data_IF_351520914688
#
_entry.id   IF_351520914688
#
_cell.length_a   1.000
_cell.length_b   1.000
_cell.length_c   1.000
_cell.angle_alpha   90.00
_cell.angle_beta   90.00
_cell.angle_gamma   90.00
#
_symmetry.space_group_name_H-M   'P 1'
#
loop_
_entity.id
_entity.type
_entity.pdbx_description
1 polymer ?
#
# COMPACT_ATOMS: atom_id res chain seq x y z
N UNK A 1 31.41 10.67 -2.84
CA UNK A 1 32.11 10.35 -1.46
C UNK A 1 32.24 8.86 -1.08
N UNK A 2 32.91 8.06 -0.56
CA UNK A 2 32.52 6.61 -0.43
C UNK A 2 31.72 6.41 0.88
N UNK A 3 30.99 5.49 0.82
CA UNK A 3 30.49 5.49 2.39
C UNK A 3 31.41 4.64 2.92
N UNK A 4 31.07 4.80 4.24
CA UNK A 4 32.06 4.15 5.48
C UNK A 4 32.02 2.71 5.65
N UNK A 5 30.44 2.45 5.62
CA UNK A 5 29.89 1.29 5.47
C UNK A 5 28.60 0.84 4.31
N UNK A 6 28.67 -0.12 3.91
CA UNK A 6 28.17 -0.28 3.01
C UNK A 6 27.32 -2.34 3.22
N UNK A 7 26.37 -2.53 3.19
CA UNK A 7 25.64 -3.89 2.80
C UNK A 7 24.72 -3.73 2.00
N UNK A 8 24.37 -5.04 1.11
CA UNK A 8 23.90 -5.36 -0.24
C UNK A 8 22.99 -6.34 0.62
N UNK A 9 21.85 -6.26 0.44
CA UNK A 9 21.28 -7.77 1.50
C UNK A 9 19.77 -7.87 0.14
N UNK A 10 18.90 -8.95 0.18
CA UNK A 10 17.35 -9.33 0.19
C UNK A 10 16.70 -8.90 1.46
N UNK A 11 15.63 -8.33 1.21
CA UNK A 11 15.05 -8.36 2.69
C UNK A 11 14.33 -9.00 2.54
N UNK A 12 13.12 -9.06 3.61
CA UNK A 12 12.10 -10.18 3.86
C UNK A 12 11.60 -10.60 2.56
N UNK A 13 11.06 -9.77 1.98
CA UNK A 13 10.09 -9.67 1.00
C UNK A 13 10.94 -10.12 -0.81
N UNK A 14 12.39 -10.01 -0.44
CA UNK A 14 13.58 -10.23 -1.66
C UNK A 14 13.52 -9.21 -2.18
N UNK A 15 12.97 -7.88 -1.91
CA UNK A 15 13.91 -6.79 -2.10
C UNK A 15 14.78 -6.75 -2.43
N UNK A 16 15.96 -6.01 -3.29
CA UNK A 16 17.36 -5.83 -3.88
C UNK A 16 18.01 -4.38 -2.19
N UNK A 17 18.19 -4.06 -1.61
CA UNK A 17 18.44 -3.30 -0.78
C UNK A 17 19.81 -3.03 -0.17
N UNK A 18 20.04 -1.54 -0.81
CA UNK A 18 21.61 -1.24 -0.57
C UNK A 18 21.74 -0.78 0.65
N UNK A 19 22.44 -0.84 1.40
CA UNK A 19 22.35 -0.35 2.95
C UNK A 19 23.74 0.75 3.08
N UNK A 20 23.94 1.98 3.07
CA UNK A 20 24.92 2.48 3.19
C UNK A 20 25.10 3.57 4.42
N UNK A 21 26.32 4.13 4.93
CA UNK A 21 26.49 4.69 6.32
C UNK A 21 27.60 5.74 6.04
N UNK A 22 27.16 7.47 6.28
CA UNK A 22 28.53 7.60 6.60
C UNK A 22 28.47 8.41 7.57
N UNK A 23 29.58 8.08 8.44
CA UNK A 23 30.20 8.53 9.77
C UNK A 23 30.43 9.57 9.86
N UNK A 24 31.19 10.46 8.94
CA UNK A 24 32.05 11.93 8.85
C UNK A 24 30.68 13.16 9.09
N UNK A 25 30.96 13.60 10.06
CA UNK A 25 29.83 14.96 9.44
C UNK A 25 30.11 15.53 8.49
N UNK A 26 29.14 15.94 7.82
CA UNK A 26 28.96 17.14 7.00
C UNK A 26 28.09 18.23 6.86
N UNK A 27 28.03 19.18 6.05
CA UNK A 27 27.05 20.09 5.95
C UNK A 27 25.30 20.06 5.31
N UNK A 28 25.90 18.69 4.50
CA UNK A 28 24.28 18.47 3.54
C UNK A 28 24.68 16.77 2.70
N UNK A 29 23.39 16.36 2.70
CA UNK A 29 23.89 15.21 1.68
C UNK A 29 22.47 15.35 1.26
N UNK A 30 23.25 15.13 -0.40
CA UNK A 30 22.55 14.83 -2.05
C UNK A 30 22.49 13.98 -2.47
N UNK A 31 21.46 13.12 -2.53
CA UNK A 31 21.40 12.19 -3.23
C UNK A 31 20.61 11.55 -4.64
N UNK A 32 21.17 11.60 -5.74
CA UNK A 32 20.66 11.66 -7.12
C UNK A 32 20.49 9.97 -7.69
N UNK A 33 19.06 9.76 -8.10
CA UNK A 33 19.39 8.43 -9.03
C UNK A 33 19.13 8.69 -10.22
N UNK A 34 19.68 7.52 -10.89
CA UNK A 34 18.97 7.49 -12.29
C UNK A 34 18.94 6.30 -12.66
N UNK A 35 17.97 5.83 -13.30
CA UNK A 35 18.01 4.07 -13.66
C UNK A 35 17.05 4.15 -14.93
N UNK A 36 17.15 3.32 -15.91
CA UNK A 36 16.00 2.76 -16.83
C UNK A 36 15.68 1.42 -16.45
N UNK A 37 14.33 2.18 -16.72
CA UNK A 37 13.53 0.61 -16.46
C UNK A 37 12.61 0.21 -17.62
N UNK A 38 12.44 -1.09 -17.80
CA UNK A 38 11.64 -1.76 -18.67
C UNK A 38 10.39 -2.35 -18.07
N UNK A 39 8.97 -1.50 -18.39
CA UNK A 39 7.70 -2.18 -17.79
C UNK A 39 6.90 -2.83 -19.17
N UNK A 40 6.62 -4.29 -18.63
CA UNK A 40 5.06 -4.59 -19.26
C UNK A 40 4.11 -4.88 -18.83
N UNK A 41 3.39 -4.15 -19.35
CA UNK A 41 1.65 -4.50 -18.96
C UNK A 41 1.10 -5.62 -19.82
N UNK A 42 1.02 -6.23 -18.83
CA UNK A 42 0.06 -7.76 -19.98
C UNK A 42 -0.98 -7.00 -20.14
N UNK A 43 -1.91 -7.47 -21.19
CA UNK A 43 -3.57 -7.02 -21.53
C UNK A 43 -4.49 -7.18 -20.18
N UNK A 44 -5.59 -6.78 -19.44
CA UNK A 44 -6.35 -7.37 -18.46
C UNK A 44 -6.75 -8.32 -19.33
N UNK A 45 -6.39 -9.80 -18.68
CA UNK A 45 -7.25 -10.88 -18.57
C UNK A 45 -8.89 -10.99 -18.53
N UNK A 46 -9.39 -11.97 -18.13
CA UNK A 46 -10.48 -12.35 -17.86
C UNK A 46 -10.59 -11.95 -16.44
N UNK A 47 -11.29 -11.64 -15.49
CA UNK A 47 -11.21 -11.60 -14.07
C UNK A 47 -11.74 -13.16 -13.85
N UNK A 48 -10.74 -13.79 -13.13
CA UNK A 48 -11.01 -15.08 -12.48
C UNK A 48 -10.53 -14.93 -10.73
N UNK A 49 -10.84 -13.71 -10.50
CA UNK A 49 -10.42 -13.38 -9.01
C UNK A 49 -12.10 -13.78 -8.04
N UNK A 50 -12.15 -14.68 -7.49
CA UNK A 50 -12.66 -14.90 -6.35
C UNK A 50 -14.15 -13.91 -5.69
N UNK A 51 -14.82 -14.12 -4.83
CA UNK A 51 -15.49 -13.32 -4.13
C UNK A 51 -15.06 -13.21 -3.10
N UNK A 52 -15.30 -11.64 -2.04
CA UNK A 52 -14.77 -12.25 -0.81
C UNK A 52 -15.14 -13.33 0.56
N UNK A 53 -16.24 -14.02 0.01
CA UNK A 53 -16.19 -15.06 0.87
C UNK A 53 -14.98 -16.82 0.57
N UNK A 54 -15.24 -16.34 -0.60
CA UNK A 54 -14.25 -17.45 -1.16
C UNK A 54 -12.59 -16.95 -0.80
N UNK A 55 -12.60 -15.62 -1.13
CA UNK A 55 -11.38 -14.98 -0.57
C UNK A 55 -10.72 -15.23 0.31
N UNK A 56 -11.80 -15.32 1.73
CA UNK A 56 -11.44 -16.04 2.95
C UNK A 56 -11.17 -16.92 3.57
N UNK A 57 -11.88 -17.92 2.11
CA UNK A 57 -11.36 -19.52 2.80
C UNK A 57 -9.98 -19.60 1.99
N UNK A 58 -9.92 -18.82 1.02
CA UNK A 58 -8.45 -19.30 0.22
C UNK A 58 -7.32 -18.82 1.00
N UNK A 59 -7.81 -17.27 1.67
CA UNK A 59 -6.49 -16.72 2.99
C UNK A 59 -6.90 -17.99 4.10
N UNK A 60 -8.11 -18.63 4.48
CA UNK A 60 -7.87 -19.32 5.61
C UNK A 60 -7.17 -20.54 5.26
N UNK A 61 -7.07 -20.80 4.01
CA UNK A 61 -6.72 -22.45 3.75
C UNK A 61 -4.48 -22.18 3.65
N UNK A 62 -4.14 -21.01 3.46
CA UNK A 62 -2.72 -20.84 3.46
C UNK A 62 -2.15 -21.36 4.57
N UNK A 63 -0.79 -21.57 4.42
CA UNK A 63 -0.12 -22.33 5.60
C UNK A 63 1.31 -21.94 5.34
N UNK A 64 1.49 -21.05 6.03
CA UNK A 64 3.09 -20.58 4.80
C UNK A 64 3.28 -19.10 6.10
N UNK A 65 4.36 -19.01 6.62
CA UNK A 65 5.24 -17.32 6.85
C UNK A 65 5.93 -16.89 5.70
N UNK A 66 6.19 -17.69 5.10
CA UNK A 66 6.98 -16.73 3.71
C UNK A 66 7.15 -15.74 3.46
N UNK A 67 7.60 -14.68 2.49
CA UNK A 67 7.46 -13.63 2.19
C UNK A 67 6.40 -13.07 1.51
N UNK A 68 5.65 -14.57 0.28
CA UNK A 68 4.39 -14.66 -0.42
C UNK A 68 3.13 -14.86 0.31
N UNK A 69 3.28 -15.11 1.91
CA UNK A 69 2.03 -15.51 2.50
C UNK A 69 1.24 -14.52 2.32
N UNK A 70 -0.18 -14.25 1.69
CA UNK A 70 -0.75 -13.22 2.07
C UNK A 70 -1.25 -12.54 3.52
N UNK A 71 -0.85 -13.18 4.39
CA UNK A 71 -1.22 -13.09 6.11
C UNK A 71 -0.56 -11.36 6.59
N UNK A 72 0.56 -11.41 5.83
CA UNK A 72 1.65 -10.10 5.96
C UNK A 72 0.57 -8.76 5.45
N UNK A 73 -0.51 -9.17 4.65
CA UNK A 73 -0.67 -7.54 3.87
C UNK A 73 -2.49 -7.43 5.40
N UNK A 74 -2.83 -8.45 5.76
CA UNK A 74 -4.15 -8.83 6.50
C UNK A 74 -4.29 -7.97 8.16
N UNK A 75 -3.31 -7.58 8.74
CA UNK A 75 -2.87 -7.24 10.01
C UNK A 75 -3.10 -5.69 10.13
N UNK A 76 -3.37 -5.02 11.11
CA UNK A 76 -3.60 -3.44 11.09
C UNK A 76 -1.83 -2.96 11.13
N UNK A 77 -1.84 -1.48 10.65
CA UNK A 77 -0.33 -1.12 10.73
C UNK A 77 -0.60 0.35 11.44
N UNK A 78 0.20 0.75 11.83
CA UNK A 78 0.68 2.42 12.73
C UNK A 78 -0.51 3.79 11.85
N UNK A 79 0.09 3.39 10.54
CA UNK A 79 -0.55 4.00 9.50
C UNK A 79 -2.54 3.95 8.55
N UNK A 80 -2.17 2.37 8.63
CA UNK A 80 -3.46 1.75 8.18
C UNK A 80 -4.43 1.02 9.00
N UNK A 81 -4.74 1.85 9.79
CA UNK A 81 -5.28 0.95 11.44
C UNK A 81 -7.06 0.53 11.14
N UNK A 82 -7.79 -0.56 11.31
CA UNK A 82 -9.15 -0.81 10.73
C UNK A 82 -9.70 0.12 11.59
N UNK A 83 -10.88 0.80 10.65
CA UNK A 83 -11.55 1.59 10.90
C UNK A 83 -12.88 1.55 10.61
N UNK A 84 -14.04 1.58 11.26
CA UNK A 84 -15.48 1.43 10.98
C UNK A 84 -16.06 2.19 10.26
N UNK A 85 -15.77 3.42 9.99
CA UNK A 85 -16.37 4.59 8.86
C UNK A 85 -15.38 4.07 7.68
N UNK A 86 -14.14 3.84 7.49
CA UNK A 86 -13.70 3.38 6.50
C UNK A 86 -14.17 2.21 5.99
N UNK A 87 -14.11 1.39 6.62
CA UNK A 87 -15.24 -0.15 6.57
C UNK A 87 -16.18 -0.12 5.63
N UNK A 88 -16.64 0.53 6.64
CA UNK A 88 -18.45 1.04 6.14
C UNK A 88 -18.52 1.57 4.55
N UNK A 89 -17.77 2.60 4.48
CA UNK A 89 -17.67 3.38 3.36
C UNK A 89 -16.90 2.13 1.83
N UNK A 90 -15.95 1.37 2.33
CA UNK A 90 -15.72 0.65 1.53
C UNK A 90 -16.64 -0.45 1.09
N UNK A 91 -18.02 -0.89 2.24
CA UNK A 91 -18.44 -2.19 1.91
C UNK A 91 -19.70 -1.53 1.16
N UNK A 92 -20.17 -0.49 0.59
CA UNK A 92 -20.68 0.23 -0.49
C UNK A 92 -20.23 -0.09 -1.77
N UNK A 93 -19.06 -0.65 -1.70
CA UNK A 93 -18.25 -1.15 -3.29
C UNK A 93 -18.05 -3.08 -3.60
N UNK A 94 -18.67 -3.35 -2.99
CA UNK A 94 -18.83 -4.92 -2.73
C UNK A 94 -19.44 -5.27 -4.46
N UNK A 95 -18.17 -5.90 -5.21
CA UNK A 95 -19.15 -6.47 -6.28
C UNK A 95 -18.73 -7.89 -6.60
N UNK A 96 -19.46 -8.56 -8.15
CA UNK A 96 -19.34 -9.89 -7.75
C UNK A 96 -17.39 -10.67 -7.48
N UNK A 97 -16.85 -9.66 -7.67
CA UNK A 97 -15.55 -10.31 -7.37
C UNK A 97 -14.56 -9.20 -6.57
N UNK A 98 -13.56 -9.94 -6.01
CA UNK A 98 -12.54 -9.05 -5.49
C UNK A 98 -11.71 -7.63 -6.05
N UNK A 99 -11.58 -8.27 -7.03
CA UNK A 99 -10.90 -7.52 -8.36
C UNK A 99 -12.10 -6.09 -8.61
N UNK A 100 -13.36 -6.51 -9.08
CA UNK A 100 -14.28 -5.55 -9.16
C UNK A 100 -14.67 -4.52 -7.99
N UNK A 101 -14.43 -5.62 -6.79
CA UNK A 101 -14.71 -4.72 -5.84
C UNK A 101 -13.63 -3.56 -4.97
N UNK A 102 -12.08 -4.01 -5.18
CA UNK A 102 -11.55 -2.73 -5.47
C UNK A 102 -11.01 -1.86 -6.68
N UNK A 103 -11.63 -2.03 -7.44
CA UNK A 103 -11.62 -1.43 -8.80
C UNK A 103 -12.75 -0.07 -8.21
N UNK A 104 -14.25 -0.46 -7.95
CA UNK A 104 -14.89 0.36 -7.52
C UNK A 104 -14.41 0.92 -6.43
N UNK A 105 -13.84 0.90 -5.29
CA UNK A 105 -14.08 1.21 -4.22
C UNK A 105 -12.66 2.32 -4.61
N UNK A 106 -11.91 2.11 -5.57
CA UNK A 106 -10.53 2.97 -6.03
C UNK A 106 -11.03 3.86 -6.93
N UNK A 107 -12.04 3.48 -7.62
CA UNK A 107 -12.89 4.69 -8.41
C UNK A 107 -13.77 5.84 -7.55
N UNK A 108 -14.46 5.11 -6.50
CA UNK A 108 -14.81 6.36 -5.56
C UNK A 108 -14.30 6.80 -4.62
N UNK A 109 -12.78 6.67 -4.48
CA UNK A 109 -12.53 7.09 -3.69
C UNK A 109 -11.37 8.41 -4.19
N UNK A 110 -11.47 8.49 -5.93
CA UNK A 110 -10.92 8.79 -6.38
C UNK A 110 -11.50 10.23 -7.11
N UNK A 111 -13.48 9.65 -6.91
CA UNK A 111 -14.63 11.08 -7.10
C UNK A 111 -14.72 11.55 -5.76
N UNK A 112 -14.31 10.98 -4.64
CA UNK A 112 -15.41 11.53 -3.48
C UNK A 112 -14.08 12.49 -2.76
N UNK A 113 -12.65 12.56 -3.09
CA UNK A 113 -11.74 12.76 -2.25
C UNK A 113 -11.00 13.46 -3.01
N UNK A 114 -10.50 14.73 -2.22
CA UNK A 114 -9.74 15.99 -3.24
C UNK A 114 -8.52 15.63 -3.54
N UNK A 115 -7.11 15.74 -3.92
CA UNK A 115 -6.29 15.91 -3.71
C UNK A 115 -5.64 17.20 -3.45
N UNK A 116 -4.82 17.07 -2.37
CA UNK A 116 -4.43 18.38 -2.27
C UNK A 116 -2.90 18.30 -1.39
N UNK A 117 -1.73 18.88 -1.86
CA UNK A 117 -0.21 18.40 -1.19
C UNK A 117 -0.13 19.04 0.26
N UNK A 118 -1.06 20.01 0.38
CA UNK A 118 -0.68 20.65 1.79
C UNK A 118 -1.89 20.30 2.84
N UNK A 119 -2.55 19.22 2.62
CA UNK A 119 -3.58 18.98 3.46
C UNK A 119 -3.37 17.92 4.99
N UNK A 120 -2.07 17.34 4.48
CA UNK A 120 -1.62 16.05 5.04
C UNK A 120 -0.29 16.59 5.50
N UNK A 121 0.16 15.60 6.15
CA UNK A 121 1.62 15.28 6.52
C UNK A 121 2.01 13.59 6.39
N UNK A 122 3.51 13.03 6.08
CA UNK A 122 3.76 11.60 6.05
C UNK A 122 3.21 10.88 7.59
N UNK A 123 3.03 11.83 8.76
CA UNK A 123 2.18 11.46 9.85
C UNK A 123 0.80 11.03 10.02
N UNK A 124 0.29 11.59 8.58
CA UNK A 124 -1.10 11.24 8.81
C UNK A 124 -1.70 9.89 8.67
N UNK A 125 -2.66 9.73 9.58
CA UNK A 125 -3.35 8.15 9.31
C UNK A 125 -4.44 8.05 8.80
N UNK A 126 -4.78 7.02 8.49
CA UNK A 126 -6.24 6.76 7.32
C UNK A 126 -7.17 7.70 7.84
N UNK A 127 -7.85 7.20 9.11
CA UNK A 127 -8.77 8.12 9.65
C UNK A 127 -9.18 9.39 9.47
N UNK A 128 -8.05 9.92 10.05
CA UNK A 128 -7.61 11.45 9.79
C UNK A 128 -7.73 11.69 8.81
N UNK A 129 -7.18 11.71 7.55
CA UNK A 129 -7.59 11.64 6.14
C UNK A 129 -8.76 11.60 5.43
N UNK A 130 -9.75 10.16 5.86
CA UNK A 130 -10.56 10.16 5.50
C UNK A 130 -11.66 11.10 5.92
N UNK A 131 -11.83 11.38 7.48
CA UNK A 131 -12.60 12.59 8.30
C UNK A 131 -12.27 14.21 7.13
N UNK A 132 -11.18 14.28 6.61
CA UNK A 132 -10.93 15.59 5.74
C UNK A 132 -11.13 15.04 4.66
N UNK A 133 -11.54 13.91 4.22
CA UNK A 133 -11.88 13.40 2.46
C UNK A 133 -10.23 14.73 1.55
N UNK A 134 -9.51 14.90 2.26
CA UNK A 134 -8.49 15.69 1.45
C UNK A 134 -7.09 14.85 1.59
N UNK A 135 -5.93 14.97 0.82
CA UNK A 135 -5.04 14.82 0.83
C UNK A 135 -4.33 13.85 -0.35
N UNK A 136 -3.16 13.26 -0.05
CA UNK A 136 -2.25 13.18 -1.44
C UNK A 136 -2.22 11.58 -1.49
N UNK A 137 -1.34 11.11 -2.38
CA UNK A 137 -1.95 9.24 -3.25
C UNK A 137 -1.40 8.24 -1.63
N UNK A 138 -0.57 8.60 -0.76
CA UNK A 138 -0.48 7.75 0.43
C UNK A 138 -1.56 7.96 1.10
N UNK A 139 -2.31 9.03 1.45
CA UNK A 139 -3.73 9.22 2.07
C UNK A 139 -4.80 8.30 1.63
N UNK A 140 -4.52 8.45 0.27
CA UNK A 140 -5.57 7.28 -0.88
C UNK A 140 -5.68 6.03 -0.45
N UNK A 141 -4.22 5.92 -0.67
CA UNK A 141 -3.95 4.32 -0.53
C UNK A 141 -4.05 3.47 1.10
N UNK A 142 -3.79 4.48 1.93
CA UNK A 142 -4.18 3.99 3.00
C UNK A 142 -5.77 4.21 3.46
N UNK A 143 -6.42 5.09 3.26
CA UNK A 143 -7.70 4.61 3.31
C UNK A 143 -7.92 3.69 2.43
N UNK A 144 -8.01 2.98 1.16
CA UNK A 144 -8.09 1.96 0.57
C UNK A 144 -7.86 0.45 1.35
N UNK A 145 -6.35 0.27 1.59
CA UNK A 145 -6.08 -0.55 2.43
C UNK A 145 -6.94 -0.65 3.60
N UNK A 146 -7.12 0.47 4.17
CA UNK A 146 -8.00 -0.04 5.40
C UNK A 146 -9.03 -0.29 5.35
N UNK A 147 -9.54 0.23 4.68
CA UNK A 147 -11.36 -0.20 3.99
C UNK A 147 -11.71 -1.66 3.42
N UNK A 148 -10.21 -1.92 2.69
CA UNK A 148 -10.20 -3.47 2.25
C UNK A 148 -9.97 -4.23 3.76
N UNK A 149 -9.92 -4.06 4.42
CA UNK A 149 -9.30 -4.93 5.62
C UNK A 149 -10.39 -4.87 6.08
N UNK A 150 -11.08 -4.12 6.76
CA UNK A 150 -12.12 -4.16 7.89
C UNK A 150 -13.48 -4.79 6.98
#
# INVERSE_FOLDING_TARGET
>A
PNPSERTDFFDFFGNNVTAIAFRDVHDGLDIKMSARVSVSRPEPGLDVSPDLQQLKEELGSVRSLSPSAPHHFLAASDHVGVDAAITAYARESLAGSTVATAADLCNRIHRDFTYDGKATTVQTRAGDAFALKRGVCQDFSHIMIAGLRG
#
